data_IF_255761737657
#
_entry.id   IF_255761737657
#
_cell.length_a   1.000
_cell.length_b   1.000
_cell.length_c   1.000
_cell.angle_alpha   90.00
_cell.angle_beta   90.00
_cell.angle_gamma   90.00
#
_symmetry.space_group_name_H-M   'P 1'
#
loop_
_entity.id
_entity.type
_entity.pdbx_description
1 polymer ?
#
# COMPACT_ATOMS: atom_id res chain seq x y z
N UNK A 1 32.98 15.43 -18.52
CA UNK A 1 31.59 15.12 -19.05
C UNK A 1 31.70 13.13 -18.91
N UNK A 2 31.19 13.26 -17.27
CA UNK A 2 31.31 12.09 -17.06
C UNK A 2 29.71 11.26 -17.14
N UNK A 3 29.13 11.64 -17.37
CA UNK A 3 27.53 11.31 -18.28
C UNK A 3 27.98 9.97 -18.99
N UNK A 4 28.56 10.60 -20.15
CA UNK A 4 28.87 9.84 -21.14
C UNK A 4 29.84 8.21 -20.41
N UNK A 5 30.54 8.58 -20.00
CA UNK A 5 31.42 6.86 -18.92
C UNK A 5 30.11 6.14 -18.33
N UNK A 6 29.20 7.11 -17.71
CA UNK A 6 28.39 6.56 -16.65
C UNK A 6 27.67 5.76 -17.79
N UNK A 7 27.22 6.36 -18.78
CA UNK A 7 26.17 5.91 -19.68
C UNK A 7 26.96 4.16 -20.82
N UNK A 8 28.38 4.73 -20.58
CA UNK A 8 28.71 3.47 -21.81
C UNK A 8 29.09 2.69 -20.48
N UNK A 9 29.16 2.55 -19.24
CA UNK A 9 29.39 1.43 -18.07
C UNK A 9 28.17 0.66 -18.11
N UNK A 10 26.40 1.42 -18.18
CA UNK A 10 25.34 0.84 -18.11
C UNK A 10 25.44 0.15 -19.15
N UNK A 11 25.68 0.21 -20.63
CA UNK A 11 25.40 0.10 -22.09
C UNK A 11 26.28 -1.48 -22.15
N UNK A 12 27.29 -1.32 -21.19
CA UNK A 12 28.18 -2.68 -21.34
C UNK A 12 27.67 -3.58 -20.44
N UNK A 13 27.11 -3.26 -18.89
CA UNK A 13 26.78 -4.27 -18.09
C UNK A 13 25.72 -4.40 -18.28
N UNK A 14 24.24 -4.11 -19.32
CA UNK A 14 23.04 -4.84 -19.88
C UNK A 14 23.41 -5.61 -20.97
N UNK A 15 24.70 -5.77 -21.55
CA UNK A 15 24.75 -6.97 -22.84
C UNK A 15 25.36 -8.24 -21.70
N UNK A 16 25.47 -8.01 -20.61
CA UNK A 16 25.74 -8.98 -19.69
C UNK A 16 24.82 -9.49 -18.75
N UNK A 17 24.40 -10.94 -18.61
CA UNK A 17 23.90 -11.23 -17.75
C UNK A 17 23.88 -11.25 -16.17
N UNK A 18 23.50 -10.04 -15.58
CA UNK A 18 23.50 -9.80 -14.15
C UNK A 18 23.87 -11.46 -13.07
N UNK A 19 24.84 -11.20 -12.54
CA UNK A 19 25.22 -12.30 -11.24
C UNK A 19 25.07 -11.76 -10.43
N UNK A 20 25.44 -10.39 -9.98
CA UNK A 20 25.12 -9.83 -9.11
C UNK A 20 24.74 -8.52 -9.22
N UNK A 21 23.62 -7.81 -8.54
CA UNK A 21 23.31 -6.84 -8.88
C UNK A 21 24.54 -5.48 -9.11
N UNK A 22 24.60 -4.37 -9.92
CA UNK A 22 25.42 -3.60 -10.01
C UNK A 22 24.81 -2.44 -9.47
N UNK A 23 25.53 -1.42 -8.72
CA UNK A 23 25.42 0.02 -8.50
C UNK A 23 26.12 0.74 -8.71
N UNK A 24 25.73 1.75 -9.41
CA UNK A 24 26.20 3.05 -9.60
C UNK A 24 25.25 4.39 -8.72
N UNK A 25 26.36 4.54 -7.70
CA UNK A 25 25.63 5.75 -6.88
C UNK A 25 26.01 7.15 -7.28
N UNK A 26 25.17 7.89 -8.29
CA UNK A 26 25.33 9.08 -7.96
C UNK A 26 26.02 10.44 -7.92
N UNK A 27 25.38 10.18 -6.65
CA UNK A 27 25.23 11.20 -5.24
C UNK A 27 26.82 11.14 -5.20
N UNK A 28 27.33 9.55 -4.80
CA UNK A 28 28.89 9.79 -4.64
C UNK A 28 29.46 10.15 -5.60
N UNK A 29 29.42 10.45 -6.89
CA UNK A 29 30.44 10.62 -7.81
C UNK A 29 30.36 12.08 -8.42
N UNK A 30 31.24 12.58 -8.87
CA UNK A 30 31.77 14.24 -9.55
C UNK A 30 31.17 13.58 -10.83
N UNK A 31 29.22 14.06 -10.66
CA UNK A 31 28.10 14.28 -11.88
C UNK A 31 27.59 15.60 -11.45
N UNK A 32 27.62 16.77 -12.87
CA UNK A 32 27.38 17.65 -12.74
C UNK A 32 25.94 18.12 -13.50
N UNK A 33 25.27 19.00 -13.61
CA UNK A 33 23.92 19.15 -14.03
C UNK A 33 23.40 19.08 -15.34
N UNK A 34 24.44 18.90 -16.57
CA UNK A 34 24.86 18.71 -17.86
C UNK A 34 24.74 17.09 -18.34
N UNK A 35 25.73 16.30 -17.14
CA UNK A 35 25.47 15.05 -17.04
C UNK A 35 24.54 14.43 -16.32
N UNK A 36 23.84 14.72 -15.34
CA UNK A 36 22.17 14.42 -15.37
C UNK A 36 21.39 14.35 -15.89
N UNK A 37 21.16 15.63 -16.92
CA UNK A 37 20.42 15.75 -17.76
C UNK A 37 20.60 14.89 -18.81
N UNK A 38 21.98 14.70 -19.46
CA UNK A 38 22.29 13.52 -20.59
C UNK A 38 21.62 12.22 -19.97
N UNK A 39 21.82 11.76 -18.72
CA UNK A 39 21.77 10.80 -17.89
C UNK A 39 20.57 10.38 -18.20
N UNK A 40 19.34 11.23 -17.81
CA UNK A 40 18.05 11.34 -17.93
C UNK A 40 17.32 11.41 -19.41
N UNK A 41 18.01 11.79 -20.33
CA UNK A 41 17.58 11.68 -21.76
C UNK A 41 18.25 9.93 -22.18
N UNK A 42 19.25 9.75 -21.89
CA UNK A 42 19.59 8.37 -22.06
C UNK A 42 18.73 7.33 -21.42
N UNK A 43 18.78 7.04 -20.35
CA UNK A 43 17.95 6.35 -19.93
C UNK A 43 16.43 6.07 -20.04
N UNK A 44 15.76 7.45 -20.08
CA UNK A 44 14.79 7.61 -19.82
C UNK A 44 13.57 6.87 -19.13
N UNK A 45 12.57 7.11 -18.88
CA UNK A 45 11.34 6.21 -18.09
C UNK A 45 11.09 5.25 -19.19
N UNK A 46 11.19 3.88 -18.39
CA UNK A 46 10.01 3.14 -18.68
C UNK A 46 8.97 2.56 -18.24
N UNK A 47 8.03 1.70 -18.09
CA UNK A 47 6.30 1.47 -18.23
C UNK A 47 6.35 1.20 -16.58
N UNK A 48 7.27 1.04 -15.68
CA UNK A 48 6.84 0.49 -14.43
C UNK A 48 7.73 1.45 -13.25
N UNK A 49 6.79 1.71 -12.20
CA UNK A 49 7.10 2.50 -10.91
C UNK A 49 6.75 2.15 -9.36
N UNK A 50 7.52 1.90 -8.69
CA UNK A 50 7.30 1.72 -7.18
C UNK A 50 7.56 2.59 -6.21
N UNK A 51 6.65 3.20 -5.67
CA UNK A 51 6.97 3.88 -3.98
C UNK A 51 6.77 3.03 -2.91
N UNK A 52 8.03 3.55 -2.32
CA UNK A 52 7.62 2.83 -0.72
C UNK A 52 7.67 4.48 -0.32
N UNK A 53 6.96 4.22 1.08
CA UNK A 53 6.54 5.46 2.21
C UNK A 53 6.80 4.97 3.21
N UNK A 54 7.22 3.86 3.44
CA UNK A 54 7.54 3.18 5.45
C UNK A 54 9.35 3.46 5.34
N UNK A 55 9.73 2.97 6.49
CA UNK A 55 11.16 2.65 6.61
C UNK A 55 11.81 2.74 5.35
N UNK A 56 12.73 3.35 4.80
CA UNK A 56 13.58 3.48 3.49
C UNK A 56 12.63 4.00 1.94
N UNK A 57 12.12 5.14 2.25
CA UNK A 57 11.14 5.69 1.67
C UNK A 57 11.86 6.32 0.61
N UNK A 58 11.52 5.41 -0.82
CA UNK A 58 11.72 5.88 -1.87
C UNK A 58 11.42 6.16 -3.28
N UNK A 59 11.52 6.25 -4.23
CA UNK A 59 11.13 5.78 -5.69
C UNK A 59 12.24 5.33 -6.74
N UNK A 60 11.54 3.95 -7.11
CA UNK A 60 12.00 2.95 -8.03
C UNK A 60 11.02 3.20 -9.32
N UNK A 61 12.35 3.49 -9.99
CA UNK A 61 11.70 3.59 -11.88
C UNK A 61 12.37 2.89 -12.56
N UNK A 62 11.75 2.16 -13.17
CA UNK A 62 12.09 1.49 -14.47
C UNK A 62 12.93 2.32 -15.47
N UNK A 63 13.79 1.81 -16.24
CA UNK A 63 14.57 2.59 -17.78
C UNK A 63 13.80 2.31 -18.64
N UNK A 64 14.14 2.41 -20.22
CA UNK A 64 14.01 2.00 -20.98
C UNK A 64 14.65 0.57 -21.39
N UNK A 65 15.83 0.71 -20.69
CA UNK A 65 16.85 -0.72 -20.68
C UNK A 65 16.18 -1.58 -19.45
N UNK A 66 15.93 -2.51 -20.05
CA UNK A 66 15.17 -3.76 -19.20
C UNK A 66 16.10 -4.10 -17.52
N UNK A 67 16.01 -4.03 -17.00
CA UNK A 67 16.65 -4.42 -15.65
C UNK A 67 17.91 -3.49 -15.09
N UNK A 68 17.22 -1.98 -15.82
CA UNK A 68 17.72 -0.96 -14.94
C UNK A 68 17.05 -0.32 -14.75
N UNK A 69 17.47 0.57 -13.23
CA UNK A 69 16.33 1.01 -12.14
C UNK A 69 16.91 2.25 -11.65
N UNK A 70 16.31 3.43 -11.91
CA UNK A 70 16.45 4.51 -10.81
C UNK A 70 15.80 4.66 -9.65
N UNK A 71 16.76 4.50 -8.80
CA UNK A 71 16.29 4.40 -7.30
C UNK A 71 16.75 5.89 -6.58
N UNK A 72 15.86 6.66 -6.05
CA UNK A 72 15.94 7.83 -5.44
C UNK A 72 15.03 7.40 -3.55
N UNK A 73 15.95 7.94 -3.15
CA UNK A 73 16.26 7.74 -1.75
C UNK A 73 15.85 9.30 -0.84
N UNK A 74 14.77 9.46 -0.27
CA UNK A 74 14.03 10.55 0.65
C UNK A 74 13.83 10.40 2.01
N UNK A 75 14.46 11.53 2.68
CA UNK A 75 14.06 11.68 4.11
C UNK A 75 12.44 12.15 4.08
N UNK A 76 11.91 12.33 5.20
CA UNK A 76 10.67 12.42 5.36
C UNK A 76 10.26 13.75 5.15
N UNK A 77 11.13 14.70 4.66
CA UNK A 77 10.37 16.15 4.49
C UNK A 77 10.73 16.04 2.75
N UNK A 78 11.17 15.01 1.84
CA UNK A 78 10.90 15.04 0.61
C UNK A 78 12.33 15.16 -0.47
N UNK A 79 13.21 15.82 0.63
CA UNK A 79 14.64 15.68 0.31
C UNK A 79 15.55 14.73 -0.76
N UNK A 80 15.92 14.85 -1.54
CA UNK A 80 16.55 13.42 -1.60
C UNK A 80 17.84 13.67 -1.34
N UNK A 81 18.19 12.13 -0.89
CA UNK A 81 19.30 11.85 -0.26
C UNK A 81 20.16 11.23 -1.09
N UNK A 82 19.66 10.21 -1.92
CA UNK A 82 20.50 9.18 -2.42
C UNK A 82 19.85 9.13 -3.73
N UNK A 83 20.46 9.56 -5.34
CA UNK A 83 20.32 8.75 -6.67
C UNK A 83 21.27 7.63 -6.87
N UNK A 84 20.59 6.59 -7.33
CA UNK A 84 21.31 5.44 -7.89
C UNK A 84 21.11 4.66 -8.83
N UNK A 85 21.75 4.49 -9.87
CA UNK A 85 21.12 3.78 -10.89
C UNK A 85 21.56 2.05 -10.68
N UNK A 86 20.39 1.53 -10.19
CA UNK A 86 20.88 -0.45 -10.00
C UNK A 86 20.90 -1.01 -11.05
N UNK A 87 21.26 -2.14 -11.88
CA UNK A 87 21.11 -2.95 -12.79
C UNK A 87 21.26 -4.22 -11.93
N UNK A 88 19.54 -4.92 -11.75
CA UNK A 88 19.51 -5.85 -11.28
C UNK A 88 17.78 -6.12 -12.02
N UNK A 89 17.70 -7.23 -11.67
CA UNK A 89 16.35 -8.57 -12.29
C UNK A 89 15.55 -7.27 -11.70
N UNK A 90 15.48 -7.62 -10.26
CA UNK A 90 14.42 -6.46 -9.18
C UNK A 90 15.19 -5.53 -8.70
N UNK A 91 15.41 -4.94 -8.18
CA UNK A 91 15.96 -3.97 -7.35
C UNK A 91 16.13 -3.74 -5.74
N UNK A 92 17.19 -4.37 -5.37
CA UNK A 92 17.74 -4.47 -3.70
C UNK A 92 16.02 -4.76 -3.09
N UNK A 93 16.06 -3.16 -2.62
CA UNK A 93 15.04 -2.75 -1.81
C UNK A 93 13.32 -3.03 -2.16
N UNK A 94 13.26 -3.13 -2.76
CA UNK A 94 11.98 -3.58 -3.55
C UNK A 94 11.27 -4.76 -3.27
N UNK A 95 12.59 -6.25 -3.16
CA UNK A 95 12.28 -7.25 -2.38
C UNK A 95 12.39 -7.30 -1.54
N UNK A 96 10.81 -8.20 -0.74
CA UNK A 96 10.59 -7.97 0.80
C UNK A 96 11.63 -8.73 1.46
N UNK A 97 11.83 -8.54 2.72
CA UNK A 97 13.00 -9.15 3.81
C UNK A 97 12.27 -10.54 4.40
N UNK A 98 13.01 -11.45 4.27
CA UNK A 98 12.54 -12.72 4.94
C UNK A 98 11.40 -13.03 6.28
N UNK A 99 12.26 -11.84 7.32
CA UNK A 99 11.01 -11.61 8.26
C UNK A 99 10.22 -10.93 8.15
N UNK A 100 10.00 -10.30 7.03
CA UNK A 100 8.39 -9.96 6.75
C UNK A 100 7.82 -10.46 6.27
N UNK A 101 7.77 -11.65 5.23
CA UNK A 101 7.33 -12.85 5.03
C UNK A 101 6.83 -13.35 6.01
N UNK A 102 7.43 -13.58 6.91
CA UNK A 102 7.78 -14.98 7.84
C UNK A 102 6.44 -13.84 8.70
N UNK A 103 6.73 -13.05 9.19
CA UNK A 103 5.44 -12.10 9.91
C UNK A 103 4.02 -11.98 9.12
N UNK A 104 4.32 -11.72 7.68
CA UNK A 104 2.97 -11.48 6.88
C UNK A 104 2.36 -12.64 6.79
N UNK A 105 3.11 -14.46 6.58
CA UNK A 105 2.43 -15.63 6.79
C UNK A 105 2.03 -16.01 8.38
N UNK A 106 2.45 -15.62 9.45
CA UNK A 106 2.09 -16.01 10.86
C UNK A 106 0.61 -14.88 10.79
N UNK A 107 0.53 -13.96 10.38
CA UNK A 107 -0.70 -12.74 10.54
C UNK A 107 -1.90 -13.72 9.46
N UNK A 108 -1.64 -13.80 8.32
CA UNK A 108 -2.55 -14.64 7.72
C UNK A 108 -2.87 -15.94 8.16
N UNK A 109 -2.09 -17.30 9.09
CA UNK A 109 -2.60 -17.90 9.44
C UNK A 109 -3.54 -17.50 10.94
N UNK A 110 -3.52 -16.45 11.58
CA UNK A 110 -4.00 -16.29 12.49
C UNK A 110 -5.44 -15.86 11.75
N UNK A 111 -5.24 -14.88 11.04
CA UNK A 111 -6.75 -14.71 10.28
C UNK A 111 -6.98 -15.69 10.23
N UNK A 112 -6.43 -16.63 9.25
CA UNK A 112 -7.42 -17.77 9.08
C UNK A 112 -8.05 -18.81 10.38
N UNK A 113 -6.96 -18.46 11.70
CA UNK A 113 -7.67 -19.49 11.96
C UNK A 113 -9.12 -18.96 12.86
N UNK A 114 -8.98 -17.40 12.97
CA UNK A 114 -10.01 -16.28 13.35
C UNK A 114 -11.03 -17.10 12.72
N UNK A 115 -11.21 -17.05 11.23
CA UNK A 115 -11.90 -17.29 10.22
C UNK A 115 -12.81 -18.55 10.51
N UNK A 116 -12.13 -19.55 10.75
CA UNK A 116 -12.34 -20.91 11.23
C UNK A 116 -13.01 -20.78 12.69
N UNK A 117 -12.68 -20.24 13.67
CA UNK A 117 -13.60 -19.81 14.62
C UNK A 117 -14.83 -19.47 14.37
N UNK A 118 -14.76 -18.39 13.65
CA UNK A 118 -16.26 -17.57 13.66
C UNK A 118 -16.50 -17.74 12.09
N UNK A 119 -16.99 -18.93 11.35
CA UNK A 119 -16.83 -19.09 9.88
C UNK A 119 -18.12 -17.82 9.62
N UNK A 120 -18.14 -17.26 8.58
CA UNK A 120 -18.82 -16.55 8.38
C UNK A 120 -20.11 -17.55 7.63
N UNK A 121 -21.33 -17.52 8.57
CA UNK A 121 -22.36 -18.19 8.17
C UNK A 121 -23.17 -17.47 7.41
N UNK A 122 -24.31 -18.00 6.64
CA UNK A 122 -25.50 -17.32 5.19
C UNK A 122 -26.11 -16.64 6.83
N UNK A 123 -26.43 -16.91 7.77
CA UNK A 123 -26.49 -16.19 9.00
C UNK A 123 -25.49 -15.02 9.39
N UNK A 124 -25.61 -13.65 8.92
CA UNK A 124 -24.93 -12.43 9.25
C UNK A 124 -24.78 -12.72 10.97
N UNK A 125 -23.41 -12.23 11.51
CA UNK A 125 -23.86 -11.95 12.89
C UNK A 125 -24.82 -11.23 13.01
N UNK A 126 -25.47 -11.30 14.13
CA UNK A 126 -26.61 -9.92 14.63
C UNK A 126 -25.88 -8.74 15.32
N UNK A 127 -25.32 -7.72 14.29
CA UNK A 127 -24.46 -6.67 14.28
C UNK A 127 -25.48 -5.71 15.03
N UNK A 128 -25.55 -5.56 16.42
CA UNK A 128 -26.04 -4.66 17.49
C UNK A 128 -25.30 -3.34 16.94
N UNK A 129 -25.95 -2.13 16.72
CA UNK A 129 -25.32 -0.85 16.92
C UNK A 129 -26.23 0.59 17.61
N UNK A 130 -24.97 0.89 17.89
CA UNK A 130 -25.40 1.74 19.04
C UNK A 130 -25.74 3.14 18.17
N UNK A 131 -26.42 3.97 18.70
CA UNK A 131 -26.46 5.23 18.32
C UNK A 131 -25.56 6.19 18.82
N UNK A 132 -25.13 7.36 18.19
CA UNK A 132 -23.93 8.13 18.19
C UNK A 132 -24.29 9.35 19.82
N UNK A 133 -25.63 9.77 19.59
CA UNK A 133 -26.36 10.93 20.13
C UNK A 133 -26.96 10.56 21.35
N UNK A 134 -27.94 9.29 21.30
CA UNK A 134 -28.62 8.64 22.54
C UNK A 134 -27.97 7.61 23.11
N UNK A 135 -27.07 6.69 22.65
CA UNK A 135 -26.86 5.20 22.70
C UNK A 135 -27.64 4.49 22.84
N UNK A 136 -29.00 4.63 22.32
CA UNK A 136 -30.00 3.28 21.94
C UNK A 136 -29.28 2.29 21.32
N UNK A 137 -29.39 1.56 21.41
CA UNK A 137 -28.78 0.24 20.59
C UNK A 137 -29.69 -0.80 20.11
N UNK A 138 -29.69 -0.33 18.57
CA UNK A 138 -30.85 -1.60 17.67
C UNK A 138 -29.69 -2.50 17.89
N UNK A 139 -31.06 -3.56 18.11
CA UNK A 139 -30.56 -5.28 18.59
C UNK A 139 -31.60 -5.83 16.88
N UNK A 140 -31.29 -6.51 16.21
CA UNK A 140 -31.81 -6.99 14.83
C UNK A 140 -32.70 -7.94 15.65
N UNK A 141 -32.43 -8.54 16.64
CA UNK A 141 -33.27 -9.75 17.18
C UNK A 141 -34.56 -9.60 17.71
N UNK A 142 -34.47 -8.57 18.02
CA UNK A 142 -35.92 -7.21 18.71
C UNK A 142 -36.53 -6.32 17.50
N UNK A 143 -35.95 -6.16 16.71
CA UNK A 143 -36.25 -5.30 15.52
C UNK A 143 -36.31 -3.53 16.61
N UNK A 144 -37.52 -3.09 15.90
CA UNK A 144 -37.99 -1.51 16.45
C UNK A 144 -39.60 -1.31 15.69
N UNK A 145 -40.03 -1.62 16.97
CA UNK A 145 -41.61 -1.04 17.58
C UNK A 145 -41.98 0.11 17.25
N UNK A 146 -41.12 1.01 17.04
CA UNK A 146 -41.69 2.71 16.52
C UNK A 146 -41.72 2.81 15.26
N UNK A 147 -40.84 2.30 14.72
CA UNK A 147 -40.94 1.72 13.25
C UNK A 147 -41.35 1.08 12.48
N UNK A 148 -41.93 0.07 13.60
CA UNK A 148 -42.45 -1.47 12.93
C UNK A 148 -41.76 -2.23 12.04
N UNK A 149 -40.36 -2.31 12.64
CA UNK A 149 -39.54 -3.00 12.25
C UNK A 149 -39.36 -4.61 12.60
N UNK A 150 -39.99 -5.74 11.97
CA UNK A 150 -39.72 -6.97 12.86
C UNK A 150 -38.77 -7.74 12.75
N UNK A 151 -38.52 -8.25 14.36
CA UNK A 151 -37.47 -9.29 14.64
C UNK A 151 -36.46 -10.12 13.18
N UNK A 152 -35.45 -10.31 13.52
CA UNK A 152 -34.30 -10.57 12.33
C UNK A 152 -34.45 -9.87 11.18
N UNK A 153 -34.41 -7.98 10.96
CA UNK A 153 -33.67 -7.25 10.14
C UNK A 153 -32.34 -7.17 10.25
N UNK A 154 -31.54 -6.92 9.57
CA UNK A 154 -30.10 -6.54 10.03
C UNK A 154 -30.11 -5.28 10.34
N UNK A 155 -29.38 -4.34 10.36
CA UNK A 155 -29.15 -2.88 10.74
C UNK A 155 -28.93 -2.41 9.13
N UNK A 156 -28.19 -3.45 8.22
CA UNK A 156 -27.69 -3.15 6.65
C UNK A 156 -29.11 -2.95 6.04
N UNK A 157 -29.77 -3.65 6.32
CA UNK A 157 -31.30 -3.97 5.30
C UNK A 157 -32.61 -3.23 6.17
N UNK A 158 -31.90 -2.44 7.43
CA UNK A 158 -33.11 -0.81 7.49
C UNK A 158 -33.35 -0.33 6.89
N UNK A 159 -34.94 0.27 6.11
CA UNK A 159 -34.97 1.12 5.23
C UNK A 159 -34.48 2.88 5.00
N UNK A 160 -33.93 3.43 4.29
CA UNK A 160 -33.06 4.23 4.00
C UNK A 160 -33.69 5.66 4.78
N UNK A 161 -35.13 5.94 5.20
CA UNK A 161 -35.72 7.04 6.19
C UNK A 161 -35.67 6.46 7.56
N UNK A 162 -34.97 5.33 7.92
CA UNK A 162 -35.53 4.86 9.38
C UNK A 162 -34.30 5.66 9.71
N UNK A 163 -34.86 6.11 11.22
CA UNK A 163 -34.04 6.97 11.66
C UNK A 163 -34.08 6.22 13.49
N UNK A 164 -33.12 6.84 13.97
CA UNK A 164 -33.34 6.14 15.60
C UNK A 164 -34.39 6.62 16.26
N UNK A 165 -35.52 5.66 16.87
CA UNK A 165 -36.14 5.63 17.89
C UNK A 165 -36.61 6.93 18.72
N UNK A 166 -35.43 7.23 19.31
CA UNK A 166 -35.17 8.13 20.47
C UNK A 166 -34.85 9.61 20.57
N UNK A 167 -34.15 9.61 19.20
CA UNK A 167 -33.66 10.77 18.71
C UNK A 167 -33.35 11.38 17.62
N UNK A 168 -34.26 10.71 16.37
CA UNK A 168 -34.07 11.16 15.15
C UNK A 168 -32.86 10.93 14.20
N UNK A 169 -31.99 10.50 15.11
CA UNK A 169 -30.47 10.67 14.46
C UNK A 169 -31.06 9.50 13.07
N UNK A 170 -29.83 9.87 11.86
CA UNK A 170 -30.00 9.21 10.87
C UNK A 170 -29.03 7.75 10.94
N UNK A 171 -28.95 6.93 9.94
CA UNK A 171 -28.03 5.42 9.87
C UNK A 171 -27.25 5.49 10.08
N UNK A 172 -26.42 7.02 9.38
CA UNK A 172 -24.93 7.37 9.36
C UNK A 172 -24.62 7.97 10.51
N UNK A 173 -25.93 7.75 12.19
CA UNK A 173 -25.45 8.37 13.49
C UNK A 173 -24.81 7.12 14.05
N UNK A 174 -25.09 5.79 13.83
CA UNK A 174 -24.27 4.20 14.40
C UNK A 174 -23.41 4.05 13.76
N UNK A 175 -22.65 2.94 14.95
CA UNK A 175 -21.54 2.33 15.18
C UNK A 175 -21.80 1.16 15.49
N UNK A 176 -21.14 0.01 15.46
CA UNK A 176 -21.40 -1.68 15.56
C UNK A 176 -20.39 -1.41 16.80
N UNK A 177 -20.75 -2.47 17.70
CA UNK A 177 -20.68 -2.70 19.13
C UNK A 177 -19.01 -3.41 18.63
N UNK A 178 -17.87 -3.17 19.15
CA UNK A 178 -16.40 -4.01 18.77
C UNK A 178 -16.44 -5.14 19.95
#
# INVERSE_FOLDING_TARGET
>A
MNGAFIAHEIAERVKQPVKEPHIINLTLLPVNDADREYLDRFLGEGCSAIFSRGYGKCRIVSTHFPGVWRVNYFNDMNTLLQDMIEIADIPEIAVAGIDDIEDACAGLKNTLEWLKEYPVTENEPVVRMECKVCWWVYDPVLGDDVWQIPPGVPFSQLPDYWCCPVCETSKSGFYGDR
#
